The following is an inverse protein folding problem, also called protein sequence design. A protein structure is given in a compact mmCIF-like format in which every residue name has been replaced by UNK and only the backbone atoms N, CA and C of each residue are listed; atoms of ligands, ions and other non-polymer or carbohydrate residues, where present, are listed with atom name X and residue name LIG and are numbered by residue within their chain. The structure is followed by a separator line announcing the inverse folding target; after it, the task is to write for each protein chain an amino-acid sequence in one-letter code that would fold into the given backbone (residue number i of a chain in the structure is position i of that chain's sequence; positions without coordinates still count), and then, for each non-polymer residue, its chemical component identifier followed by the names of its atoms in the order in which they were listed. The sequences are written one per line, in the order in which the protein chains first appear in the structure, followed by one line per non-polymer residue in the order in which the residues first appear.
data_IF_185564526866
#
_entry.id   IF_185564526866
#
_cell.length_a   1.000
_cell.length_b   1.000
_cell.length_c   1.000
_cell.angle_alpha   90.00
_cell.angle_beta   90.00
_cell.angle_gamma   90.00
#
_symmetry.space_group_name_H-M   'P 1'
#
loop_
_entity.id
_entity.type
_entity.pdbx_description
1 polymer ?
#
# COMPACT_ATOMS: atom_id res chain seq x y z
N UNK A 1 22.12 1.77 -24.17
CA UNK A 1 22.23 0.22 -24.31
C UNK A 1 20.61 -0.37 -24.13
N UNK A 2 19.69 -0.31 -25.09
CA UNK A 2 18.75 -0.79 -24.89
C UNK A 2 18.76 -2.24 -24.47
N UNK A 3 18.44 -2.66 -23.44
CA UNK A 3 17.76 -3.87 -22.90
C UNK A 3 16.59 -4.22 -23.88
N UNK A 4 16.90 -5.48 -24.56
CA UNK A 4 16.33 -5.99 -25.79
C UNK A 4 15.27 -7.21 -24.44
N UNK A 5 14.09 -6.87 -24.37
CA UNK A 5 13.18 -8.12 -23.70
C UNK A 5 13.44 -9.26 -24.07
N UNK A 6 13.74 -9.78 -23.49
CA UNK A 6 13.89 -11.31 -23.32
C UNK A 6 12.86 -12.21 -23.32
N UNK A 7 12.29 -12.89 -24.61
CA UNK A 7 11.17 -13.96 -24.41
C UNK A 7 11.28 -15.26 -23.06
N UNK A 8 10.89 -14.74 -22.31
CA UNK A 8 10.80 -15.50 -20.84
C UNK A 8 9.37 -16.46 -20.72
N UNK A 9 9.58 -17.56 -20.92
CA UNK A 9 8.07 -17.93 -20.82
C UNK A 9 7.26 -17.98 -19.10
N UNK A 10 6.23 -17.62 -19.43
CA UNK A 10 5.54 -17.15 -18.00
C UNK A 10 4.41 -18.31 -17.92
N UNK A 11 4.92 -19.30 -16.84
CA UNK A 11 3.04 -19.90 -16.04
C UNK A 11 2.09 -19.40 -15.41
N UNK A 12 0.80 -19.41 -15.71
CA UNK A 12 -0.08 -18.57 -14.91
C UNK A 12 -1.35 -20.17 -14.73
N UNK A 13 -1.50 -20.33 -13.39
CA UNK A 13 -2.54 -21.10 -12.99
C UNK A 13 -3.64 -20.49 -12.59
N UNK A 14 -5.06 -20.36 -12.68
CA UNK A 14 -6.82 -20.15 -12.17
C UNK A 14 -7.72 -20.79 -12.21
N UNK A 15 -8.46 -20.70 -11.02
CA UNK A 15 -9.03 -21.57 -10.81
C UNK A 15 -10.34 -21.19 -11.35
N UNK A 16 -10.32 -19.57 -10.95
CA UNK A 16 -11.60 -18.85 -11.43
C UNK A 16 -11.99 -17.98 -12.99
N UNK A 17 -10.89 -18.13 -13.43
CA UNK A 17 -10.89 -16.83 -14.67
C UNK A 17 -10.96 -18.11 -16.00
N UNK A 18 -11.63 -17.99 -16.98
CA UNK A 18 -12.05 -18.13 -18.25
C UNK A 18 -10.39 -18.32 -19.28
N UNK A 19 -10.29 -19.32 -19.99
CA UNK A 19 -9.13 -18.90 -21.10
C UNK A 19 -9.55 -18.62 -22.05
N UNK A 20 -10.27 -17.00 -22.12
CA UNK A 20 -10.38 -16.10 -23.02
C UNK A 20 -8.96 -15.15 -23.03
N UNK A 21 -9.28 -14.22 -24.24
CA UNK A 21 -7.89 -13.67 -24.55
C UNK A 21 -8.69 -11.94 -24.89
N UNK A 22 -7.76 -11.32 -24.07
CA UNK A 22 -8.26 -9.70 -24.35
C UNK A 22 -7.52 -8.76 -25.63
N UNK A 23 -7.86 -8.10 -25.98
CA UNK A 23 -7.07 -7.11 -27.26
C UNK A 23 -6.53 -5.56 -26.07
N UNK A 24 -5.59 -5.89 -25.90
CA UNK A 24 -4.80 -4.59 -25.00
C UNK A 24 -3.59 -3.39 -25.79
N UNK A 25 -3.91 -2.31 -25.79
CA UNK A 25 -2.82 -1.62 -26.24
C UNK A 25 -1.54 -1.60 -25.44
N UNK A 26 0.13 -1.28 -26.34
CA UNK A 26 1.25 -1.83 -25.97
C UNK A 26 1.36 -0.76 -26.99
N UNK A 27 1.62 0.40 -26.33
CA UNK A 27 2.67 1.21 -26.74
C UNK A 27 4.50 0.94 -27.44
N UNK A 28 4.85 1.51 -28.53
CA UNK A 28 6.25 0.71 -28.81
C UNK A 28 6.70 1.82 -29.03
N UNK A 29 8.24 1.84 -28.19
CA UNK A 29 8.82 2.88 -28.28
C UNK A 29 9.63 3.10 -29.98
N UNK A 30 8.83 4.59 -30.79
CA UNK A 30 9.28 4.72 -32.03
C UNK A 30 7.62 4.81 -32.63
N UNK A 31 6.72 4.66 -32.03
CA UNK A 31 5.47 4.60 -32.83
C UNK A 31 4.45 5.51 -32.00
N UNK A 32 3.92 5.91 -33.03
CA UNK A 32 2.84 7.17 -32.26
C UNK A 32 1.37 6.31 -32.12
N UNK A 33 0.74 5.70 -32.45
CA UNK A 33 -0.44 4.49 -32.24
C UNK A 33 0.23 3.43 -31.60
N UNK A 34 -0.58 3.26 -30.88
CA UNK A 34 -0.60 1.97 -29.96
C UNK A 34 -1.19 0.55 -30.82
N UNK A 35 -0.01 -0.25 -30.47
CA UNK A 35 -0.34 -1.43 -31.24
C UNK A 35 -1.23 -2.74 -30.86
N UNK A 36 -2.70 -2.88 -30.79
CA UNK A 36 -3.44 -3.80 -30.36
C UNK A 36 -2.71 -4.64 -29.70
N UNK A 37 -2.68 -5.93 -28.73
CA UNK A 37 -1.92 -7.08 -28.59
C UNK A 37 -3.20 -7.98 -27.98
N UNK A 38 -3.41 -8.94 -28.36
CA UNK A 38 -3.57 -9.98 -27.43
C UNK A 38 -3.24 -10.65 -26.21
N UNK A 39 -3.77 -10.79 -25.31
CA UNK A 39 -3.50 -11.15 -23.97
C UNK A 39 -4.37 -11.94 -23.11
N UNK A 40 -3.43 -13.58 -22.38
CA UNK A 40 -4.75 -13.78 -21.70
C UNK A 40 -5.27 -13.27 -20.77
N UNK A 41 -6.69 -13.32 -20.38
CA UNK A 41 -7.43 -12.30 -19.31
C UNK A 41 -6.93 -12.51 -17.72
N UNK A 42 -6.27 -14.12 -17.65
CA UNK A 42 -5.67 -14.12 -16.72
C UNK A 42 -4.52 -13.39 -16.06
N UNK A 43 -3.76 -12.93 -16.97
CA UNK A 43 -2.89 -12.03 -17.00
C UNK A 43 -2.94 -10.78 -16.42
N UNK A 44 -3.88 -10.34 -17.16
CA UNK A 44 -4.96 -8.86 -17.08
C UNK A 44 -5.48 -8.77 -15.26
N UNK A 45 -6.02 -9.99 -14.78
CA UNK A 45 -6.92 -10.13 -13.84
C UNK A 45 -5.44 -10.36 -12.31
N UNK A 46 -4.13 -11.68 -12.82
CA UNK A 46 -3.36 -10.76 -12.12
C UNK A 46 -2.30 -9.57 -12.20
N UNK A 47 -2.11 -9.41 -12.93
CA UNK A 47 -1.57 -7.81 -13.06
C UNK A 47 -2.41 -6.35 -11.98
N UNK A 48 -3.71 -6.49 -12.38
CA UNK A 48 -4.87 -5.67 -11.19
C UNK A 48 -4.62 -6.15 -9.87
N UNK A 49 -4.20 -7.07 -9.57
CA UNK A 49 -4.65 -7.41 -8.49
C UNK A 49 -2.99 -7.83 -7.49
N UNK A 50 -2.34 -8.13 -8.41
CA UNK A 50 -0.85 -8.68 -7.70
C UNK A 50 -0.07 -7.54 -6.70
N UNK A 51 -0.46 -6.18 -7.15
CA UNK A 51 0.70 -5.19 -6.56
C UNK A 51 -0.41 -4.88 -4.87
N UNK A 52 -1.41 -5.25 -4.65
CA UNK A 52 -1.93 -5.23 -3.36
C UNK A 52 -1.09 -4.80 -1.88
N UNK A 53 -0.33 -6.31 -2.12
CA UNK A 53 0.79 -6.22 -1.01
C UNK A 53 1.61 -4.84 -1.01
N UNK A 54 2.60 -5.53 -2.08
CA UNK A 54 3.81 -4.38 -1.99
C UNK A 54 3.42 -2.91 -2.30
N UNK A 55 2.29 -2.30 -2.77
CA UNK A 55 1.31 -0.84 -2.58
C UNK A 55 1.42 -0.78 -0.80
N UNK A 56 1.15 -2.04 -0.06
CA UNK A 56 0.70 -1.86 1.25
C UNK A 56 2.24 -1.32 2.54
N UNK A 57 2.97 -2.05 1.43
CA UNK A 57 4.10 -1.98 2.40
C UNK A 57 4.93 -0.84 1.93
N UNK A 58 5.14 -0.40 0.75
CA UNK A 58 5.39 0.84 0.27
C UNK A 58 4.53 1.99 1.12
N UNK A 59 3.19 2.00 1.37
CA UNK A 59 2.60 2.98 2.09
C UNK A 59 3.02 2.60 3.51
N UNK A 60 3.62 1.86 4.26
CA UNK A 60 3.74 1.75 5.57
C UNK A 60 5.09 2.50 5.90
N UNK A 61 6.14 1.84 4.83
CA UNK A 61 7.45 2.74 4.43
C UNK A 61 7.65 3.82 5.10
N UNK A 62 6.70 4.82 4.14
CA UNK A 62 6.37 6.30 4.16
C UNK A 62 6.89 6.78 5.71
N UNK A 63 6.05 6.18 6.55
CA UNK A 63 5.78 6.99 8.09
C UNK A 63 6.71 5.64 9.18
N UNK A 64 7.79 4.38 8.59
CA UNK A 64 8.36 3.53 9.53
C UNK A 64 8.96 3.78 10.41
N UNK A 65 8.52 3.77 11.67
CA UNK A 65 10.18 4.51 12.55
C UNK A 65 10.69 3.35 12.77
N UNK A 66 11.86 2.92 11.98
CA UNK A 66 13.04 1.74 11.91
C UNK A 66 14.02 2.25 12.88
N UNK A 67 13.93 1.97 14.05
CA UNK A 67 14.44 2.26 15.42
C UNK A 67 15.69 1.17 15.61
N UNK A 68 16.68 1.54 15.36
CA UNK A 68 17.94 0.53 15.25
C UNK A 68 17.68 -0.23 17.03
N UNK A 69 17.60 -1.61 16.67
CA UNK A 69 17.44 -2.71 18.04
C UNK A 69 18.18 -3.91 18.25
N UNK A 70 18.56 -4.36 19.19
CA UNK A 70 19.00 -5.92 19.06
C UNK A 70 18.07 -6.90 19.74
N UNK A 71 16.82 -6.63 20.02
CA UNK A 71 15.76 -6.99 20.09
C UNK A 71 15.12 -7.07 18.85
N UNK A 72 15.00 -8.72 18.50
CA UNK A 72 14.04 -8.69 17.34
C UNK A 72 12.62 -8.27 17.51
N UNK A 73 11.77 -8.89 18.60
CA UNK A 73 10.60 -9.01 18.87
C UNK A 73 10.11 -7.19 18.91
N UNK A 74 11.14 -6.46 19.17
CA UNK A 74 10.49 -5.01 19.18
C UNK A 74 10.28 -5.05 18.00
N UNK A 75 10.66 -5.33 17.09
CA UNK A 75 10.79 -4.55 15.65
C UNK A 75 9.46 -5.39 15.17
N UNK A 76 8.81 -6.58 15.59
CA UNK A 76 7.96 -7.00 15.28
C UNK A 76 6.71 -6.55 16.03
N UNK A 77 6.83 -6.20 17.24
CA UNK A 77 5.54 -5.34 17.79
C UNK A 77 5.25 -3.49 17.06
N UNK A 78 6.24 -3.08 16.83
CA UNK A 78 6.08 -1.91 16.26
C UNK A 78 5.46 -1.76 14.44
N UNK A 79 6.24 -3.05 14.00
CA UNK A 79 5.72 -3.08 12.67
C UNK A 79 4.00 -3.66 13.08
N UNK A 80 3.73 -4.53 13.49
CA UNK A 80 2.28 -5.10 13.90
C UNK A 80 1.72 -3.44 14.14
N UNK A 81 1.84 -2.77 15.17
CA UNK A 81 1.28 -1.29 15.57
C UNK A 81 1.35 -0.67 14.66
N UNK A 82 2.45 -0.39 13.28
CA UNK A 82 1.88 0.25 12.03
C UNK A 82 1.16 -0.02 11.16
N UNK A 83 1.03 -1.12 10.72
CA UNK A 83 0.00 -1.83 10.32
C UNK A 83 -1.26 -1.35 11.06
N UNK A 84 -1.77 -1.78 11.75
CA UNK A 84 -2.70 -1.40 12.76
C UNK A 84 -3.58 0.36 12.24
N UNK A 85 -2.34 1.36 12.56
CA UNK A 85 -2.20 2.30 12.10
C UNK A 85 -3.04 2.69 10.87
N UNK A 86 -2.17 2.01 9.86
CA UNK A 86 -2.36 2.65 8.10
C UNK A 86 -3.83 1.54 8.01
N UNK A 87 -4.61 0.66 8.38
CA UNK A 87 -5.53 0.26 8.54
C UNK A 87 -6.52 1.08 8.89
N UNK A 88 -6.42 1.85 10.23
CA UNK A 88 -7.42 2.60 10.87
C UNK A 88 -7.43 3.80 10.19
N UNK A 89 -6.06 4.18 9.32
CA UNK A 89 -6.22 5.19 8.44
C UNK A 89 -7.74 5.08 7.18
N UNK A 90 -7.07 3.83 6.54
CA UNK A 90 -7.85 3.28 5.43
C UNK A 90 -9.21 3.36 5.75
N UNK A 91 -9.61 3.22 6.79
CA UNK A 91 -11.33 3.15 7.17
C UNK A 91 -11.58 4.29 7.41
N UNK A 92 -10.87 5.35 8.32
CA UNK A 92 -11.31 6.55 8.55
C UNK A 92 -11.47 7.47 6.91
N UNK A 93 -10.34 7.27 6.18
CA UNK A 93 -10.38 8.12 5.14
C UNK A 93 -11.81 7.27 4.08
N UNK A 94 -12.17 5.75 4.11
CA UNK A 94 -13.14 5.52 3.48
C UNK A 94 -14.68 5.82 4.42
N UNK A 95 -14.44 5.84 5.28
CA UNK A 95 -16.27 6.38 5.77
C UNK A 95 -16.06 7.78 5.86
N UNK A 96 -14.87 9.13 5.69
CA UNK A 96 -15.30 10.39 5.41
C UNK A 96 -15.94 10.41 3.72
N UNK A 97 -15.13 9.72 3.30
CA UNK A 97 -15.43 10.05 1.26
C UNK A 97 -16.69 9.73 1.48
N UNK A 98 -17.44 8.01 1.96
CA UNK A 98 -18.41 7.70 1.85
C UNK A 98 -19.90 8.70 2.69
N UNK A 99 -19.35 10.01 3.59
CA UNK A 99 -20.21 10.88 3.94
C UNK A 99 -19.66 12.35 3.29
N UNK A 100 -19.20 11.88 1.87
CA UNK A 100 -18.72 13.66 1.10
C UNK A 100 -17.96 14.38 2.61
N UNK A 101 -17.03 14.22 3.42
CA UNK A 101 -16.49 14.67 4.07
C UNK A 101 -14.82 14.51 4.00
N UNK A 102 -14.17 15.90 3.72
CA UNK A 102 -12.75 16.40 3.70
C UNK A 102 -12.15 15.17 4.30
N UNK A 103 -11.19 14.26 3.85
CA UNK A 103 -10.04 13.69 4.75
C UNK A 103 -8.74 14.49 4.84
N UNK A 104 -8.57 13.94 5.94
CA UNK A 104 -6.58 14.72 6.65
C UNK A 104 -5.87 13.89 6.12
N UNK A 105 -4.95 14.58 6.06
CA UNK A 105 -3.77 13.76 5.83
C UNK A 105 -3.30 13.22 6.45
N UNK A 106 -2.56 11.69 6.00
CA UNK A 106 -2.11 10.84 7.11
C UNK A 106 -1.50 11.31 8.11
N UNK A 107 -0.27 12.29 7.86
CA UNK A 107 0.27 12.53 9.12
C UNK A 107 -0.70 13.05 10.02
N UNK A 108 -1.06 13.86 9.74
CA UNK A 108 -2.24 14.99 10.56
C UNK A 108 -3.19 14.11 11.15
N UNK A 109 -3.55 12.89 11.01
CA UNK A 109 -3.76 11.58 11.45
C UNK A 109 -3.55 10.71 12.77
N UNK A 110 -2.35 10.68 12.57
CA UNK A 110 -1.32 9.86 13.34
C UNK A 110 -1.18 11.03 14.78
N UNK A 111 -0.63 12.30 14.10
CA UNK A 111 0.13 13.52 15.15
C UNK A 111 -1.44 13.18 16.40
N UNK A 112 -2.81 13.04 15.49
CA UNK A 112 -4.04 13.55 16.66
C UNK A 112 -3.99 11.98 17.52
N UNK A 113 -3.89 10.65 16.92
CA UNK A 113 -3.91 9.51 17.77
C UNK A 113 -2.76 9.87 18.54
N UNK A 114 -1.20 10.62 18.32
CA UNK A 114 -0.34 10.22 19.48
C UNK A 114 -0.88 11.78 20.24
N UNK A 115 -1.34 12.44 19.94
CA UNK A 115 -1.75 13.62 21.01
C UNK A 115 -3.03 13.03 21.87
N UNK A 116 -3.60 12.36 21.42
CA UNK A 116 -4.67 12.19 22.06
C UNK A 116 -4.38 10.48 23.23
N UNK A 117 -3.50 9.43 22.97
CA UNK A 117 -2.96 8.76 23.78
C UNK A 117 -2.33 9.31 24.68
N UNK A 118 -1.10 10.36 24.25
CA UNK A 118 -0.41 10.95 25.21
C UNK A 118 -0.82 12.03 26.19
N UNK A 119 -2.11 12.46 26.18
CA UNK A 119 -2.87 13.59 26.80
C UNK A 119 -2.74 13.45 28.26
N UNK A 120 -3.34 12.32 28.63
CA UNK A 120 -3.44 11.44 29.92
C UNK A 120 -2.25 11.72 30.61
N UNK A 121 -1.37 10.93 29.96
CA UNK A 121 0.12 11.04 30.75
C UNK A 121 0.70 12.25 30.59
N UNK A 122 0.73 13.18 29.99
CA UNK A 122 0.97 14.66 29.64
C UNK A 122 0.52 15.59 31.20
N UNK A 123 -0.99 15.27 31.32
CA UNK A 123 -1.33 16.04 32.18
C UNK A 123 -1.08 15.47 33.86
N UNK A 124 -0.81 13.79 33.88
CA UNK A 124 -0.62 13.41 35.28
C UNK A 124 0.89 13.87 35.51
N UNK A 125 1.84 14.02 34.64
CA UNK A 125 3.09 15.03 34.97
C UNK A 125 3.23 16.31 35.29
N UNK A 126 2.80 16.80 34.15
CA UNK A 126 1.99 18.02 34.66
C UNK A 126 1.62 18.60 36.00
N UNK A 127 0.72 17.60 36.81
CA UNK A 127 0.27 17.94 37.76
C UNK A 127 1.23 17.35 38.86
N UNK A 128 1.72 16.37 38.60
CA UNK A 128 3.29 16.02 39.88
C UNK A 128 4.49 15.97 39.22
N UNK A 129 4.67 17.54 39.80
CA UNK A 129 6.52 17.63 39.48
C UNK A 129 7.02 17.66 40.69
N UNK A 130 7.51 16.01 40.89
CA UNK A 130 9.04 16.07 40.79
C UNK A 130 9.98 16.85 41.11
#
# INVERSE_FOLDING_TARGET
RDKKSQKKQVLLLSTSSKATTSEVPRRMRNQREPQLISKPDVILEYNKYMGGVDTSDMMLYTYLDERKTLKYWKKVTFNIMNRMLLNSYILYAEHKKSNNQKVMNRLKYIETIISEIGSEWIRTKINSPT
#
